data_IF_299721778792
#
_entry.id   IF_299721778792
#
_cell.length_a   1.000
_cell.length_b   1.000
_cell.length_c   1.000
_cell.angle_alpha   90.00
_cell.angle_beta   90.00
_cell.angle_gamma   90.00
#
_symmetry.space_group_name_H-M   'P 1'
#
loop_
_entity.id
_entity.type
_entity.pdbx_description
1 polymer ?
#
# COMPACT_ATOMS: atom_id res chain seq x y z
N UNK A 1 21.00 -6.02 -10.78
CA UNK A 1 22.53 -6.07 -10.04
C UNK A 1 22.36 -6.94 -8.78
N UNK A 2 22.67 -7.87 -8.36
CA UNK A 2 23.02 -8.05 -7.52
C UNK A 2 24.90 -7.40 -6.79
N UNK A 3 24.32 -6.91 -5.24
CA UNK A 3 24.85 -6.07 -4.53
C UNK A 3 25.69 -7.10 -3.50
N UNK A 4 27.02 -7.65 -2.94
CA UNK A 4 26.73 -8.11 -1.66
C UNK A 4 25.82 -7.31 -0.76
N UNK A 5 24.92 -8.14 0.10
CA UNK A 5 24.49 -8.02 1.23
C UNK A 5 25.25 -7.03 2.38
N UNK A 6 25.97 -6.02 2.31
CA UNK A 6 26.30 -4.75 3.24
C UNK A 6 25.28 -4.69 4.77
N UNK A 7 25.21 -4.88 5.37
CA UNK A 7 24.06 -4.43 6.53
C UNK A 7 24.95 -3.37 6.88
N UNK A 8 24.49 -2.01 6.32
CA UNK A 8 24.63 -0.62 6.75
C UNK A 8 24.15 -0.78 8.39
N UNK A 9 24.91 -0.36 9.56
CA UNK A 9 24.01 -0.53 10.53
C UNK A 9 24.05 1.21 10.72
N UNK A 10 22.80 1.61 10.98
CA UNK A 10 22.27 2.98 11.00
C UNK A 10 23.46 3.63 12.13
N UNK A 11 23.63 5.11 11.54
CA UNK A 11 24.29 5.63 12.08
C UNK A 11 23.14 6.83 13.39
N UNK A 12 23.48 6.79 14.44
CA UNK A 12 23.09 7.31 15.63
C UNK A 12 22.96 9.04 15.38
N UNK A 13 21.65 9.32 14.94
CA UNK A 13 21.71 11.35 15.45
C UNK A 13 20.87 11.53 13.92
N UNK A 14 20.32 10.82 13.09
CA UNK A 14 19.49 11.55 12.15
C UNK A 14 17.64 11.74 12.25
N UNK A 15 17.15 12.28 12.43
CA UNK A 15 16.06 12.30 12.34
C UNK A 15 14.71 11.94 11.19
N UNK A 16 15.65 11.34 10.48
CA UNK A 16 14.86 10.24 9.51
C UNK A 16 14.41 9.05 10.06
N UNK A 17 13.16 9.09 10.10
CA UNK A 17 12.53 7.90 10.01
C UNK A 17 12.43 6.83 8.98
N UNK A 18 13.59 6.27 8.70
CA UNK A 18 13.98 5.54 8.13
C UNK A 18 13.05 3.76 8.11
N UNK A 19 12.07 4.15 6.89
CA UNK A 19 11.38 2.84 6.61
C UNK A 19 12.35 2.13 5.72
N UNK A 20 12.03 0.35 6.31
CA UNK A 20 13.12 -0.99 5.99
C UNK A 20 12.82 -0.24 4.34
N UNK A 21 14.12 0.07 3.93
CA UNK A 21 15.06 -0.37 2.94
C UNK A 21 14.82 -1.74 2.01
N UNK A 22 14.73 -2.45 3.50
CA UNK A 22 14.89 -4.34 2.59
C UNK A 22 13.50 -4.41 3.21
N UNK A 23 12.74 -5.20 2.33
CA UNK A 23 11.40 -5.82 2.11
C UNK A 23 11.38 -7.15 2.73
N UNK A 24 10.55 -6.87 4.65
CA UNK A 24 10.42 -8.01 4.90
C UNK A 24 9.38 -9.43 4.98
N UNK A 25 9.49 -10.58 4.55
CA UNK A 25 8.18 -11.09 4.99
C UNK A 25 7.32 -10.87 5.69
N UNK A 26 5.79 -11.02 5.69
CA UNK A 26 4.53 -10.98 6.58
C UNK A 26 4.43 -9.39 6.42
N UNK A 27 5.11 -8.56 5.79
CA UNK A 27 4.85 -6.46 5.86
C UNK A 27 4.59 -6.27 4.52
N UNK A 28 3.95 -5.47 4.53
CA UNK A 28 3.35 -4.73 3.21
C UNK A 28 5.00 -3.78 3.06
N UNK A 29 5.14 -3.74 1.59
CA UNK A 29 6.16 -2.98 1.47
C UNK A 29 5.92 -1.97 0.57
N UNK A 30 6.60 -0.70 0.75
CA UNK A 30 6.54 0.43 0.00
C UNK A 30 7.63 1.31 -0.69
N UNK A 31 7.77 1.42 -1.76
CA UNK A 31 8.87 2.48 -2.36
C UNK A 31 8.93 3.68 -1.37
N UNK A 32 9.63 4.48 -1.94
CA UNK A 32 9.86 5.40 -1.26
C UNK A 32 9.31 7.06 -1.86
N UNK A 33 8.83 7.09 -3.28
CA UNK A 33 8.14 7.90 -3.54
C UNK A 33 6.32 7.76 -3.58
N UNK A 34 6.03 6.77 -2.43
CA UNK A 34 4.77 6.60 -2.60
C UNK A 34 3.76 8.14 -1.64
N UNK A 35 3.05 8.50 -2.74
CA UNK A 35 1.91 9.61 -2.02
C UNK A 35 0.32 8.87 -2.12
N UNK A 36 -0.15 9.14 -1.20
CA UNK A 36 -1.78 8.13 -1.28
C UNK A 36 -2.47 9.15 -2.49
N UNK A 37 -3.26 8.28 -3.43
CA UNK A 37 -4.34 8.39 -4.40
C UNK A 37 -6.43 8.63 -4.00
N UNK A 38 -5.92 8.92 -2.25
CA UNK A 38 -7.54 9.30 -1.87
C UNK A 38 -7.10 11.02 -1.17
N UNK A 39 -8.13 12.06 -1.30
CA UNK A 39 -8.07 13.32 -0.39
C UNK A 39 -8.17 13.05 0.44
N UNK A 40 -7.24 13.81 1.12
CA UNK A 40 -7.64 13.98 3.09
C UNK A 40 -8.88 13.70 3.81
N UNK A 41 -9.64 14.50 3.04
CA UNK A 41 -10.77 14.63 3.91
C UNK A 41 -11.63 13.50 3.95
N UNK A 42 -11.32 12.47 2.64
CA UNK A 42 -12.37 11.08 2.66
C UNK A 42 -11.42 10.27 3.35
N UNK A 43 -10.38 10.73 3.68
CA UNK A 43 -9.68 9.27 4.40
C UNK A 43 -9.25 9.17 5.48
N UNK A 44 -9.73 10.05 6.65
CA UNK A 44 -8.93 10.62 7.92
C UNK A 44 -10.15 9.48 8.47
N UNK A 45 -9.82 9.78 9.50
CA UNK A 45 -10.76 9.13 10.97
C UNK A 45 -11.58 10.01 11.04
N UNK A 46 -12.90 9.50 10.98
CA UNK A 46 -14.34 10.34 11.42
C UNK A 46 -14.44 11.33 12.34
N UNK A 47 -13.77 11.05 13.32
CA UNK A 47 -13.68 11.92 14.35
C UNK A 47 -12.48 12.56 14.94
N UNK A 48 -11.31 12.63 13.82
CA UNK A 48 -10.28 13.51 14.23
C UNK A 48 -9.36 13.59 12.98
N UNK A 49 -9.77 15.36 12.07
CA UNK A 49 -9.83 15.11 10.96
C UNK A 49 -8.06 15.43 10.64
N UNK A 50 -7.65 15.11 9.67
CA UNK A 50 -6.23 15.71 9.60
C UNK A 50 -5.75 16.99 8.98
N UNK A 51 -4.81 17.18 9.63
CA UNK A 51 -4.37 19.06 9.53
C UNK A 51 -4.58 20.13 8.78
N UNK A 52 -5.04 21.20 9.10
CA UNK A 52 -5.79 22.09 8.19
C UNK A 52 -4.41 21.76 7.05
N UNK A 53 -3.34 22.24 7.51
CA UNK A 53 -1.66 22.82 6.44
C UNK A 53 -1.28 21.46 6.09
N UNK A 54 -2.04 20.34 6.00
CA UNK A 54 -1.48 18.73 5.35
C UNK A 54 -1.76 19.00 3.90
N UNK A 55 -1.08 18.65 2.71
CA UNK A 55 -1.45 18.52 1.23
C UNK A 55 -2.90 18.35 1.19
N UNK A 56 -3.45 18.00 0.24
CA UNK A 56 -4.78 17.03 -0.23
C UNK A 56 -4.31 15.56 -0.28
N UNK A 57 -3.17 15.67 -1.28
CA UNK A 57 -2.31 13.78 -1.52
C UNK A 57 -1.05 14.41 -0.81
N UNK A 58 -0.71 13.78 0.15
CA UNK A 58 -0.19 13.45 1.03
C UNK A 58 1.68 12.18 0.79
N UNK A 59 2.61 12.89 1.01
CA UNK A 59 3.44 11.49 1.01
C UNK A 59 3.41 10.38 1.95
N UNK A 60 3.84 9.14 2.08
CA UNK A 60 3.03 8.10 2.83
C UNK A 60 4.07 8.79 4.62
N UNK A 61 4.86 9.90 4.41
CA UNK A 61 5.55 9.91 5.57
C UNK A 61 5.25 11.03 6.57
N UNK A 62 3.93 11.50 5.89
CA UNK A 62 3.01 12.47 6.66
C UNK A 62 2.01 11.59 7.44
N UNK A 63 1.14 10.61 6.18
CA UNK A 63 0.45 9.57 6.75
C UNK A 63 0.45 9.04 7.97
N UNK A 64 2.00 8.65 8.06
CA UNK A 64 2.58 7.66 9.33
C UNK A 64 2.96 9.08 10.40
N UNK A 65 2.83 10.40 10.39
CA UNK A 65 2.74 11.30 11.50
C UNK A 65 1.33 11.33 11.72
N UNK A 66 0.59 11.38 11.15
CA UNK A 66 -1.26 11.72 11.60
C UNK A 66 -1.93 10.45 12.42
N UNK A 67 -1.26 8.99 11.81
CA UNK A 67 -1.48 7.71 12.77
C UNK A 67 -0.75 8.14 13.85
N UNK A 68 0.31 8.32 14.15
CA UNK A 68 0.80 8.59 15.91
C UNK A 68 0.51 9.35 16.20
N UNK A 69 -0.16 10.83 15.68
CA UNK A 69 -1.08 11.76 16.29
C UNK A 69 -2.14 11.31 16.49
N UNK A 70 -3.25 9.75 16.18
CA UNK A 70 -3.98 9.56 16.38
C UNK A 70 -4.00 8.57 17.30
N UNK A 71 -2.95 7.80 17.58
CA UNK A 71 -2.30 6.81 18.52
C UNK A 71 -2.65 7.25 19.46
N UNK A 72 -1.27 8.66 19.86
CA UNK A 72 -1.41 9.39 20.79
C UNK A 72 -2.40 10.44 21.75
N UNK A 73 -3.22 10.98 20.82
CA UNK A 73 -4.95 11.58 21.38
C UNK A 73 -5.71 10.69 21.82
N UNK A 74 -5.23 9.79 21.23
CA UNK A 74 -6.51 8.38 21.95
C UNK A 74 -5.43 7.42 22.90
N UNK A 75 -4.18 7.60 23.24
CA UNK A 75 -3.91 6.66 24.39
C UNK A 75 -3.33 5.29 24.21
N UNK A 76 -3.46 5.58 22.62
CA UNK A 76 -3.38 3.67 21.87
C UNK A 76 -2.24 3.16 22.25
N UNK A 77 -1.38 3.63 22.00
CA UNK A 77 0.76 3.37 22.24
C UNK A 77 0.79 2.16 23.25
N UNK A 78 -0.34 2.67 24.47
CA UNK A 78 -0.21 1.60 25.77
C UNK A 78 -0.72 0.37 25.86
N UNK A 79 -1.52 0.13 24.82
CA UNK A 79 -1.96 -1.20 24.63
C UNK A 79 -1.68 -1.97 23.60
N UNK A 80 -0.50 -1.94 22.72
CA UNK A 80 0.25 -2.18 21.61
C UNK A 80 1.46 -2.88 22.56
N UNK A 81 1.64 -4.14 21.82
CA UNK A 81 2.87 -5.01 22.05
C UNK A 81 3.78 -5.05 20.99
N UNK A 82 4.43 -4.09 20.56
CA UNK A 82 5.19 -4.09 19.16
C UNK A 82 6.22 -5.42 19.49
N UNK A 83 6.72 -6.05 18.88
CA UNK A 83 8.11 -6.98 18.57
C UNK A 83 7.15 -8.65 18.71
N UNK A 84 5.76 -8.55 19.00
CA UNK A 84 5.07 -9.66 19.22
C UNK A 84 4.17 -10.14 18.13
N UNK A 85 4.83 -11.47 17.44
CA UNK A 85 3.94 -12.27 16.40
C UNK A 85 3.11 -12.96 16.75
N UNK A 86 1.86 -13.38 16.22
CA UNK A 86 1.09 -13.74 16.55
C UNK A 86 1.30 -15.22 15.69
N UNK A 87 1.04 -16.13 15.96
CA UNK A 87 1.55 -17.55 15.47
C UNK A 87 0.24 -18.27 15.45
N UNK A 88 -0.87 -18.00 16.12
CA UNK A 88 -1.82 -18.92 15.90
C UNK A 88 -2.95 -18.35 16.96
N UNK A 89 -3.98 -18.27 16.32
CA UNK A 89 -5.21 -18.36 17.06
C UNK A 89 -6.31 -19.51 16.82
N UNK A 90 -6.83 -19.70 18.15
CA UNK A 90 -7.73 -21.26 18.14
C UNK A 90 -8.91 -20.68 19.07
N UNK A 91 -10.12 -22.02 18.42
CA UNK A 91 -10.91 -22.16 19.69
C UNK A 91 -10.69 -22.75 20.91
N UNK A 92 -11.11 -22.42 21.86
CA UNK A 92 -10.91 -23.33 23.28
C UNK A 92 -11.72 -23.89 23.35
N UNK A 93 -10.97 -25.34 23.66
CA UNK A 93 -12.37 -26.16 24.09
C UNK A 93 -14.13 -26.01 24.22
N UNK A 94 -13.70 -24.95 25.26
CA UNK A 94 -14.73 -24.98 25.76
C UNK A 94 -15.78 -23.38 25.17
N UNK A 95 -15.43 -23.48 23.57
CA UNK A 95 -15.41 -22.29 22.94
C UNK A 95 -17.07 -22.04 22.74
N UNK A 96 -17.81 -23.74 22.56
CA UNK A 96 -19.47 -23.23 22.44
C UNK A 96 -20.12 -22.78 23.72
N UNK A 97 -19.36 -22.59 24.72
CA UNK A 97 -19.54 -22.26 26.41
C UNK A 97 -19.57 -20.62 26.32
N UNK A 98 -17.49 -20.26 25.99
CA UNK A 98 -17.33 -19.06 26.42
C UNK A 98 -17.37 -17.92 25.18
N UNK A 99 -17.61 -18.36 24.27
CA UNK A 99 -16.74 -17.87 22.73
C UNK A 99 -15.42 -17.08 22.76
N UNK A 100 -14.65 -17.85 23.72
CA UNK A 100 -13.29 -17.71 24.00
C UNK A 100 -11.96 -18.46 23.06
N UNK A 101 -11.44 -17.78 22.64
CA UNK A 101 -9.90 -18.18 22.08
C UNK A 101 -8.89 -18.01 22.64
N UNK A 102 -8.05 -18.97 22.27
CA UNK A 102 -6.22 -18.94 22.58
C UNK A 102 -5.31 -18.12 21.82
N UNK A 103 -4.99 -17.44 22.04
CA UNK A 103 -3.66 -16.63 20.64
C UNK A 103 -2.49 -17.20 21.51
N UNK A 104 -1.63 -18.05 20.47
CA UNK A 104 0.05 -17.92 20.83
C UNK A 104 0.57 -17.18 19.88
N UNK A 105 1.16 -16.18 20.71
CA UNK A 105 2.58 -15.21 20.13
C UNK A 105 3.75 -15.38 20.47
N UNK A 106 4.85 -15.17 19.59
CA UNK A 106 6.18 -15.26 19.57
C UNK A 106 6.60 -14.04 20.03
N UNK A 107 7.58 -13.66 21.26
CA UNK A 107 8.00 -12.55 21.54
C UNK A 107 9.50 -12.25 21.03
N UNK A 108 10.12 -10.83 21.03
CA UNK A 108 11.29 -10.42 20.78
C UNK A 108 12.13 -11.92 21.10
N UNK A 109 12.16 -11.90 21.93
CA UNK A 109 13.76 -13.00 23.02
C UNK A 109 13.14 -14.60 21.88
N UNK A 110 12.40 -14.72 21.44
CA UNK A 110 11.61 -16.12 20.77
C UNK A 110 11.07 -16.86 21.63
N UNK A 111 10.69 -16.14 22.87
CA UNK A 111 9.84 -17.11 23.97
C UNK A 111 8.58 -17.66 22.92
N UNK A 112 7.91 -17.95 23.57
CA UNK A 112 6.21 -18.49 23.12
C UNK A 112 5.34 -18.34 24.29
N UNK A 113 3.95 -17.74 24.35
CA UNK A 113 3.25 -17.11 25.16
C UNK A 113 1.97 -17.47 24.57
N UNK A 114 1.34 -17.80 25.68
CA UNK A 114 -0.19 -17.96 25.23
C UNK A 114 -1.13 -17.51 26.12
N UNK A 115 -2.12 -16.75 25.77
CA UNK A 115 -3.12 -15.62 26.09
C UNK A 115 -4.44 -16.30 25.55
N UNK A 116 -5.37 -16.07 26.62
CA UNK A 116 -7.02 -15.94 26.70
C UNK A 116 -7.82 -14.79 26.12
N UNK A 117 -8.17 -14.77 25.06
CA UNK A 117 -8.92 -13.45 24.87
C UNK A 117 -10.54 -13.65 24.79
N UNK A 118 -11.67 -12.75 25.02
CA UNK A 118 -12.80 -13.12 24.83
C UNK A 118 -13.51 -12.70 23.34
N UNK A 119 -12.23 -12.00 22.63
CA UNK A 119 -12.62 -11.96 21.23
C UNK A 119 -11.87 -11.47 20.38
N UNK A 120 -11.59 -11.28 19.29
CA UNK A 120 -10.52 -11.22 18.41
C UNK A 120 -10.79 -10.59 17.11
N UNK A 121 -9.84 -9.14 16.94
CA UNK A 121 -10.04 -8.63 15.72
C UNK A 121 -8.99 -8.29 14.69
N UNK A 122 -8.81 -9.32 13.48
CA UNK A 122 -7.69 -9.45 12.63
C UNK A 122 -7.35 -8.57 11.80
N UNK A 123 -6.47 -7.02 12.07
CA UNK A 123 -5.83 -6.59 11.30
C UNK A 123 -4.40 -6.52 10.86
N UNK A 124 -4.12 -7.75 10.30
CA UNK A 124 -2.84 -8.27 9.72
C UNK A 124 -2.40 -7.79 8.15
N UNK A 125 -3.59 -6.72 7.34
CA UNK A 125 -3.63 -6.29 6.34
C UNK A 125 -3.50 -7.94 5.33
N UNK A 126 -3.25 -7.30 3.60
CA UNK A 126 -3.59 -8.26 2.87
C UNK A 126 -2.35 -8.32 1.73
N UNK A 127 -1.58 -7.04 2.07
CA UNK A 127 -0.48 -6.56 0.86
C UNK A 127 1.29 -7.10 1.06
N UNK A 128 0.64 -8.33 1.87
CA UNK A 128 2.16 -8.83 2.45
C UNK A 128 3.07 -9.86 1.47
N UNK A 129 2.43 -10.52 1.00
CA UNK A 129 2.24 -11.45 0.01
C UNK A 129 2.55 -11.21 -1.75
N UNK A 130 3.54 -10.84 -1.95
CA UNK A 130 3.81 -10.56 -3.75
C UNK A 130 3.35 -12.18 -4.72
N UNK A 131 2.64 -11.36 -5.34
CA UNK A 131 1.51 -12.52 -6.23
C UNK A 131 2.60 -12.49 -7.83
N UNK A 132 3.51 -13.14 -8.00
CA UNK A 132 4.39 -13.37 -9.26
C UNK A 132 4.37 -14.61 -10.33
N UNK A 133 3.49 -14.42 -10.68
CA UNK A 133 2.92 -15.69 -11.51
C UNK A 133 4.13 -16.14 -12.68
N UNK A 134 5.18 -16.37 -12.56
CA UNK A 134 6.72 -16.86 -13.38
C UNK A 134 5.83 -17.26 -14.92
N UNK A 135 4.91 -18.27 -13.82
CA UNK A 135 4.42 -19.56 -15.39
C UNK A 135 3.36 -19.09 -16.45
N UNK A 136 3.17 -17.30 -16.39
CA UNK A 136 2.49 -16.86 -17.65
C UNK A 136 3.64 -16.20 -18.20
N UNK A 137 4.89 -16.14 -17.95
CA UNK A 137 5.70 -15.60 -19.02
C UNK A 137 6.72 -16.50 -19.59
N UNK A 138 6.36 -17.23 -20.69
CA UNK A 138 7.01 -18.42 -21.22
C UNK A 138 8.64 -17.49 -21.56
N UNK A 139 9.97 -18.41 -21.28
CA UNK A 139 11.21 -17.68 -21.63
C UNK A 139 11.67 -17.24 -20.94
N UNK A 140 10.91 -16.71 -19.35
CA UNK A 140 11.78 -16.01 -18.25
C UNK A 140 12.62 -16.58 -17.67
N UNK A 141 12.82 -18.02 -17.63
CA UNK A 141 14.14 -18.58 -17.20
C UNK A 141 15.31 -18.75 -17.81
N UNK A 142 15.31 -18.04 -19.06
CA UNK A 142 16.53 -17.20 -20.06
C UNK A 142 16.97 -16.08 -20.23
N UNK A 143 15.57 -15.08 -19.25
CA UNK A 143 15.98 -14.15 -19.29
C UNK A 143 17.49 -13.57 -18.16
N UNK A 144 18.15 -12.86 -18.88
CA UNK A 144 19.94 -12.71 -17.80
C UNK A 144 19.53 -11.33 -17.71
N UNK A 145 18.56 -10.72 -17.38
CA UNK A 145 18.12 -9.41 -17.28
C UNK A 145 18.01 -9.73 -15.50
N UNK A 146 18.08 -8.38 -14.64
CA UNK A 146 17.01 -8.68 -13.72
C UNK A 146 15.52 -8.29 -13.68
N UNK A 147 14.93 -8.91 -12.62
CA UNK A 147 12.99 -8.74 -12.56
C UNK A 147 12.87 -9.31 -11.18
N UNK A 148 11.96 -8.66 -10.31
CA UNK A 148 11.74 -8.42 -9.48
C UNK A 148 10.19 -8.17 -9.04
N UNK A 149 9.20 -8.49 -8.17
CA UNK A 149 7.94 -7.56 -8.17
C UNK A 149 8.28 -6.50 -7.43
N UNK A 150 7.38 -5.75 -7.46
CA UNK A 150 6.79 -4.52 -7.00
C UNK A 150 7.30 -4.17 -5.45
N UNK A 151 6.82 -5.01 -4.88
CA UNK A 151 7.14 -5.20 -3.11
C UNK A 151 8.59 -5.30 -2.95
N UNK A 152 9.33 -5.30 -3.65
CA UNK A 152 11.05 -5.40 -3.83
C UNK A 152 11.40 -4.19 -4.30
N UNK A 153 10.53 -3.21 -4.90
CA UNK A 153 11.02 -1.77 -5.04
C UNK A 153 10.92 -0.94 -4.22
N UNK A 154 11.86 -0.11 -4.28
CA UNK A 154 12.26 1.00 -3.18
C UNK A 154 12.52 2.44 -3.77
N UNK A 155 12.90 2.39 -5.05
CA UNK A 155 13.32 3.75 -5.64
C UNK A 155 13.78 3.23 -7.38
N UNK A 156 14.35 4.58 -7.95
CA UNK A 156 14.73 4.22 -9.07
C UNK A 156 16.13 3.83 -9.88
N UNK A 157 17.03 3.86 -8.56
CA UNK A 157 18.51 3.72 -8.43
C UNK A 157 18.87 2.36 -9.33
N UNK A 158 18.03 1.30 -9.38
CA UNK A 158 18.34 -0.05 -10.24
C UNK A 158 18.04 0.06 -11.74
N UNK A 159 17.26 1.35 -12.24
CA UNK A 159 17.22 1.73 -13.41
C UNK A 159 17.79 2.43 -14.45
N UNK A 160 18.77 3.15 -13.70
CA UNK A 160 19.61 4.37 -14.34
C UNK A 160 20.28 3.57 -15.50
N UNK A 161 19.74 4.35 -17.21
CA UNK A 161 20.30 3.84 -18.19
C UNK A 161 19.87 2.07 -18.49
N UNK A 162 19.00 2.10 -18.09
CA UNK A 162 18.43 0.55 -18.40
C UNK A 162 17.37 0.66 -19.37
N UNK A 163 16.74 -0.44 -19.91
CA UNK A 163 15.65 -0.41 -20.38
C UNK A 163 14.61 -1.33 -19.58
N UNK A 164 13.74 -0.79 -19.30
CA UNK A 164 12.82 -1.18 -18.29
C UNK A 164 11.41 -1.75 -18.96
N UNK A 165 10.82 -3.02 -18.74
CA UNK A 165 9.93 -3.47 -18.49
C UNK A 165 9.21 -3.44 -17.70
N UNK A 166 7.49 -2.67 -17.55
CA UNK A 166 6.69 -3.03 -16.03
C UNK A 166 5.40 -3.78 -16.38
N UNK A 167 5.56 -4.60 -15.60
CA UNK A 167 4.26 -5.84 -15.82
C UNK A 167 3.01 -4.84 -15.11
N UNK A 168 1.66 -5.13 -15.77
CA UNK A 168 0.65 -4.51 -15.03
C UNK A 168 0.60 -2.95 -15.08
N UNK A 169 -0.96 -2.65 -14.99
CA UNK A 169 -0.73 -1.49 -15.05
C UNK A 169 -1.99 -1.15 -13.55
N UNK A 170 -1.53 -1.72 -12.09
CA UNK A 170 -2.02 -1.25 -11.25
C UNK A 170 -1.16 -0.19 -10.62
N UNK A 171 -1.87 0.78 -9.53
CA UNK A 171 -1.36 1.94 -9.25
C UNK A 171 -0.01 2.02 -9.19
N UNK A 172 0.35 0.92 -8.38
CA UNK A 172 2.14 0.97 -7.67
C UNK A 172 2.66 0.67 -9.39
N UNK A 173 2.16 0.02 -10.56
CA UNK A 173 2.94 -0.09 -11.51
C UNK A 173 3.13 1.03 -13.00
N UNK A 174 1.91 1.65 -12.21
CA UNK A 174 1.76 3.30 -13.20
C UNK A 174 3.02 3.82 -12.70
N UNK A 175 3.03 4.19 -11.18
CA UNK A 175 4.10 5.12 -9.93
C UNK A 175 5.05 5.05 -10.68
N UNK A 176 5.61 3.63 -10.59
CA UNK A 176 7.17 2.65 -11.28
C UNK A 176 7.28 2.73 -12.22
N UNK A 177 6.58 2.99 -13.67
CA UNK A 177 6.61 3.34 -14.43
C UNK A 177 7.18 4.81 -14.84
N UNK A 178 6.36 5.48 -14.02
CA UNK A 178 6.62 7.00 -14.37
C UNK A 178 7.45 7.52 -13.85
N UNK A 179 8.14 6.94 -12.45
CA UNK A 179 9.18 6.92 -11.88
C UNK A 179 10.61 6.64 -12.55
N UNK A 180 10.97 5.63 -13.14
CA UNK A 180 11.56 4.72 -13.73
C UNK A 180 12.14 5.42 -15.20
N UNK A 181 11.09 5.68 -15.68
CA UNK A 181 11.04 7.14 -16.94
C UNK A 181 11.86 7.93 -17.03
N UNK A 182 12.10 8.25 -15.58
CA UNK A 182 13.28 9.73 -15.31
C UNK A 182 14.76 9.39 -15.57
N UNK A 183 15.10 8.22 -15.57
CA UNK A 183 16.19 7.90 -14.98
C UNK A 183 16.50 6.59 -15.80
N UNK A 184 16.18 5.89 -16.32
CA UNK A 184 15.65 4.95 -17.32
C UNK A 184 16.49 5.17 -19.30
N UNK A 185 16.83 4.32 -19.83
CA UNK A 185 16.87 5.02 -20.79
C UNK A 185 15.44 4.84 -21.88
N UNK A 186 14.86 3.83 -21.29
CA UNK A 186 13.34 3.55 -22.10
C UNK A 186 12.49 3.07 -21.06
N UNK A 187 11.31 2.93 -20.73
CA UNK A 187 10.21 2.15 -20.71
C UNK A 187 9.26 1.80 -21.06
N UNK A 188 9.09 0.40 -21.15
CA UNK A 188 7.75 -0.06 -21.33
C UNK A 188 6.70 -0.55 -20.19
N UNK A 189 5.26 0.06 -20.61
CA UNK A 189 4.44 -0.79 -19.67
C UNK A 189 3.56 -1.56 -20.00
N UNK A 190 4.01 -3.30 -20.02
CA UNK A 190 2.85 -4.31 -20.72
C UNK A 190 1.38 -4.36 -19.60
N UNK A 191 0.42 -4.16 -20.55
CA UNK A 191 -0.74 -4.73 -20.13
C UNK A 191 -1.93 -5.62 -20.90
N UNK A 192 -2.50 -6.18 -20.23
CA UNK A 192 -3.36 -7.31 -21.27
C UNK A 192 -4.63 -6.62 -21.21
N UNK A 193 -5.84 -5.87 -20.28
CA UNK A 193 -6.99 -4.98 -20.47
C UNK A 193 -6.63 -3.73 -20.45
N UNK A 194 -5.35 -3.01 -20.18
CA UNK A 194 -5.49 -2.12 -19.93
C UNK A 194 -6.53 -1.22 -18.72
N UNK A 195 -6.39 0.42 -18.43
CA UNK A 195 -7.10 0.65 -17.64
C UNK A 195 -7.57 2.47 -17.55
N UNK A 196 -8.27 2.77 -16.90
CA UNK A 196 -8.37 4.23 -17.09
C UNK A 196 -7.50 4.79 -16.01
N UNK A 197 -7.00 6.09 -16.84
CA UNK A 197 -6.11 6.78 -15.72
C UNK A 197 -7.21 7.80 -15.56
N UNK A 198 -6.45 8.28 -14.10
CA UNK A 198 -7.33 9.17 -14.07
C UNK A 198 -6.43 10.23 -12.97
N UNK A 199 -6.97 11.67 -13.36
CA UNK A 199 -5.17 12.88 -12.52
C UNK A 199 -6.40 12.81 -10.81
N UNK A 200 -5.39 12.93 -10.33
CA UNK A 200 -5.99 13.06 -8.79
C UNK A 200 -6.76 14.38 -8.74
N UNK A 201 -6.00 15.36 -9.63
CA UNK A 201 -7.18 16.67 -9.95
C UNK A 201 -7.97 17.07 -10.99
N UNK A 202 -9.16 17.08 -10.50
CA UNK A 202 -10.35 17.39 -11.60
C UNK A 202 -10.83 18.45 -11.82
N UNK A 203 -11.82 19.05 -11.75
CA UNK A 203 -11.95 20.48 -12.43
C UNK A 203 -11.76 21.47 -11.51
N UNK A 204 -11.70 22.50 -12.22
CA UNK A 204 -11.14 23.27 -11.16
C UNK A 204 -10.25 23.10 -9.97
N UNK A 205 -9.10 22.45 -10.01
CA UNK A 205 -8.17 22.12 -9.38
C UNK A 205 -8.76 20.80 -7.91
N UNK A 206 -10.04 20.54 -8.23
CA UNK A 206 -10.28 20.40 -7.31
C UNK A 206 -10.03 18.48 -7.01
N UNK A 207 -9.82 18.04 -5.71
CA UNK A 207 -9.56 16.53 -5.82
C UNK A 207 -11.14 15.74 -6.32
N UNK A 208 -10.05 14.21 -7.07
CA UNK A 208 -10.97 13.93 -7.71
C UNK A 208 -12.59 12.80 -7.03
N UNK A 209 -11.95 12.72 -5.58
CA UNK A 209 -12.81 11.94 -4.82
C UNK A 209 -13.66 12.66 -4.23
N UNK A 210 -14.04 14.63 -4.26
CA UNK A 210 -14.95 15.09 -4.22
C UNK A 210 -15.88 14.49 -4.43
N UNK A 211 -15.76 14.19 -5.70
CA UNK A 211 -17.46 13.80 -6.88
C UNK A 211 -17.93 12.69 -5.89
N UNK A 212 -16.91 12.04 -5.46
CA UNK A 212 -17.77 10.52 -4.35
C UNK A 212 -18.96 10.89 -3.72
N UNK A 213 -20.14 11.30 -4.10
CA UNK A 213 -20.72 12.07 -2.97
C UNK A 213 -22.17 11.26 -3.10
N UNK A 214 -22.95 11.03 -2.16
CA UNK A 214 -24.14 10.00 -1.84
C UNK A 214 -25.36 10.59 -2.68
N UNK A 215 -25.24 11.80 -3.56
CA UNK A 215 -26.03 11.76 -4.40
C UNK A 215 -25.39 11.00 -5.84
N UNK A 216 -24.23 11.05 -6.19
CA UNK A 216 -23.58 9.89 -7.15
C UNK A 216 -23.35 8.85 -7.12
N UNK A 217 -23.51 8.11 -5.80
CA UNK A 217 -23.97 6.84 -5.53
C UNK A 217 -25.56 6.71 -5.89
N UNK A 218 -26.34 7.36 -5.67
CA UNK A 218 -27.87 6.82 -5.57
C UNK A 218 -27.79 7.29 -7.29
N UNK A 219 -27.16 8.09 -8.09
CA UNK A 219 -27.30 8.16 -9.42
C UNK A 219 -26.97 6.39 -10.46
N UNK A 220 -26.01 6.14 -9.59
CA UNK A 220 -25.16 4.85 -9.77
C UNK A 220 -25.90 3.49 -9.75
N UNK A 221 -27.34 3.78 -8.56
CA UNK A 221 -28.10 2.57 -8.33
C UNK A 221 -29.24 2.68 -9.41
N UNK A 222 -29.77 4.27 -9.61
CA UNK A 222 -30.89 4.04 -11.02
C UNK A 222 -30.18 4.33 -11.98
N UNK A 223 -29.42 4.95 -12.64
CA UNK A 223 -29.39 4.96 -14.30
C UNK A 223 -28.21 3.26 -14.69
N UNK A 224 -28.47 3.11 -15.54
CA UNK A 224 -28.18 1.76 -16.38
C UNK A 224 -26.30 1.91 -16.67
N UNK A 225 -25.91 0.99 -16.17
CA UNK A 225 -24.69 0.99 -16.44
C UNK A 225 -23.60 1.27 -18.22
N UNK A 226 -24.52 0.67 -18.86
CA UNK A 226 -24.30 0.98 -20.25
C UNK A 226 -23.87 3.12 -20.72
N UNK A 227 -24.72 3.76 -19.65
CA UNK A 227 -25.07 4.81 -19.48
C UNK A 227 -24.17 5.70 -18.85
N UNK A 228 -23.41 5.44 -17.53
CA UNK A 228 -22.74 5.58 -17.08
C UNK A 228 -21.72 5.08 -17.18
N UNK A 229 -21.12 3.95 -18.06
CA UNK A 229 -20.06 3.75 -18.63
C UNK A 229 -19.58 4.96 -20.01
N UNK A 230 -20.89 4.66 -20.69
CA UNK A 230 -20.58 6.11 -22.07
C UNK A 230 -20.34 7.36 -21.53
N UNK A 231 -21.08 8.25 -20.30
CA UNK A 231 -20.69 9.42 -19.51
C UNK A 231 -19.16 9.39 -19.02
N UNK A 232 -18.73 8.20 -18.30
CA UNK A 232 -17.75 8.11 -17.62
C UNK A 232 -16.48 8.30 -18.65
N UNK A 233 -16.74 7.68 -19.86
CA UNK A 233 -15.95 7.39 -21.05
C UNK A 233 -15.29 8.82 -21.70
N UNK A 234 -16.45 9.53 -22.09
CA UNK A 234 -16.73 10.85 -22.43
C UNK A 234 -16.28 11.80 -21.63
N UNK A 235 -16.10 11.39 -20.20
CA UNK A 235 -15.31 12.60 -19.64
C UNK A 235 -14.01 12.02 -19.61
N UNK A 236 -13.57 11.33 -19.50
CA UNK A 236 -12.45 10.53 -19.26
C UNK A 236 -11.77 10.63 -20.62
N UNK A 237 -12.00 10.89 -22.11
CA UNK A 237 -11.67 11.45 -23.13
C UNK A 237 -11.24 12.77 -23.48
N UNK A 238 -12.52 13.76 -22.61
CA UNK A 238 -12.49 14.95 -22.67
C UNK A 238 -11.37 15.38 -21.93
N UNK A 239 -10.35 14.88 -20.60
CA UNK A 239 -9.43 15.40 -19.96
C UNK A 239 -8.27 15.07 -20.92
N UNK A 240 -7.65 14.56 -21.42
CA UNK A 240 -6.88 13.88 -22.37
C UNK A 240 -7.14 14.81 -23.63
#
# INVERSE_FOLDING_TARGET
>A
VFTPKTQSRPTPGSPHYDLCEVSEPNRASIYRSLTINIWKEMMCYSDFPIPADYPNYMHHSKILKYFRMYAEHFKLLQRIRFQTLVRRVTQRPDFSRTGQWEVVVETKDGNEESHIFDAIICCSGHFNYPNLPLKDFPGIESFEGKYFHSWDYKGPEDMYGKRVVVIGIGNSGGDIAVESSRVAEEVFLSTRSGAWVIRQVSDNGLPVDKFNTRFVHVLFKLLPMSFLNWLGEKKLNSMY
#
